data_IF_054036103661
#
_entry.id   IF_054036103661
#
_cell.length_a   1.000
_cell.length_b   1.000
_cell.length_c   1.000
_cell.angle_alpha   90.00
_cell.angle_beta   90.00
_cell.angle_gamma   90.00
#
_symmetry.space_group_name_H-M   'P 1'
#
loop_
_entity.id
_entity.type
_entity.pdbx_description
1 polymer ?
#
# COMPACT_ATOMS: atom_id res chain seq x y z
N UNK A 1 4.63 6.17 -21.57
CA UNK A 1 3.24 6.65 -22.49
C UNK A 1 4.07 7.02 -23.76
N UNK A 2 3.87 6.69 -24.88
CA UNK A 2 3.79 7.23 -26.29
C UNK A 2 3.79 8.84 -26.34
N UNK A 3 4.88 9.91 -26.51
CA UNK A 3 4.61 11.13 -26.17
C UNK A 3 3.53 11.94 -27.24
N UNK A 4 2.66 10.94 -27.72
CA UNK A 4 1.77 11.75 -29.00
C UNK A 4 0.46 11.61 -27.84
N UNK A 5 0.06 10.56 -26.86
CA UNK A 5 -0.79 10.10 -26.06
C UNK A 5 -1.27 11.30 -25.17
N UNK A 6 0.10 11.81 -24.78
CA UNK A 6 -0.03 12.57 -23.43
C UNK A 6 -0.68 14.02 -23.98
N UNK A 7 0.20 14.90 -25.03
CA UNK A 7 -0.04 15.94 -25.77
C UNK A 7 -1.68 16.04 -26.21
N UNK A 8 -2.02 14.79 -26.72
CA UNK A 8 -3.38 14.54 -26.77
C UNK A 8 -4.61 14.61 -25.84
N UNK A 9 -4.08 14.17 -24.49
CA UNK A 9 -4.61 14.67 -22.74
C UNK A 9 -4.57 16.17 -22.61
N UNK A 10 -3.34 16.85 -23.09
CA UNK A 10 -3.38 18.37 -22.98
C UNK A 10 -3.96 19.13 -23.81
N UNK A 11 -4.20 18.73 -24.98
CA UNK A 11 -5.35 18.97 -25.54
C UNK A 11 -6.49 19.02 -25.35
N UNK A 12 -7.32 18.23 -24.74
CA UNK A 12 -8.64 17.83 -24.04
C UNK A 12 -8.63 19.20 -22.91
N UNK A 13 -7.38 19.47 -21.96
CA UNK A 13 -7.38 20.42 -21.18
C UNK A 13 -7.67 21.89 -21.70
N UNK A 14 -6.84 22.21 -22.74
CA UNK A 14 -6.84 23.28 -23.03
C UNK A 14 -8.20 23.49 -24.14
N UNK A 15 -8.85 22.46 -24.57
CA UNK A 15 -9.92 22.95 -25.14
C UNK A 15 -10.97 23.44 -23.80
N UNK A 16 -11.11 22.64 -22.99
CA UNK A 16 -11.91 22.87 -21.25
C UNK A 16 -11.82 24.13 -21.40
N UNK A 17 -10.28 24.40 -20.86
CA UNK A 17 -10.14 26.20 -20.73
C UNK A 17 -10.42 27.25 -21.75
N UNK A 18 -10.62 26.60 -22.65
CA UNK A 18 -11.32 27.40 -23.87
C UNK A 18 -12.78 27.94 -23.63
N UNK A 19 -13.31 27.03 -23.58
CA UNK A 19 -14.68 26.64 -23.55
C UNK A 19 -15.32 27.53 -21.88
N UNK A 20 -13.69 27.57 -21.13
CA UNK A 20 -14.45 28.80 -19.83
C UNK A 20 -14.48 30.09 -19.83
N UNK A 21 -15.78 30.52 -20.12
CA UNK A 21 -15.62 32.36 -19.89
C UNK A 21 -14.92 32.96 -18.97
N UNK A 22 -14.57 32.41 -17.83
CA UNK A 22 -13.55 32.90 -16.86
C UNK A 22 -11.73 32.80 -17.37
N UNK A 23 -11.60 32.40 -17.82
CA UNK A 23 -10.07 31.64 -18.52
C UNK A 23 -10.07 32.73 -19.55
N UNK A 24 -9.41 33.72 -19.56
CA UNK A 24 -9.27 34.68 -20.61
C UNK A 24 -8.27 34.92 -21.42
N UNK A 25 -7.54 32.99 -21.38
CA UNK A 25 -6.31 33.49 -22.13
C UNK A 25 -6.32 32.88 -23.42
N UNK A 26 -6.46 33.06 -24.70
CA UNK A 26 -7.61 32.73 -25.65
C UNK A 26 -6.73 32.07 -26.61
N UNK A 27 -5.10 31.87 -26.61
CA UNK A 27 -4.18 31.13 -27.16
C UNK A 27 -3.24 29.99 -25.88
N UNK A 28 -4.07 29.29 -25.27
CA UNK A 28 -3.54 28.47 -24.73
C UNK A 28 -3.42 27.26 -25.18
N UNK A 29 -2.25 26.45 -25.82
CA UNK A 29 -1.68 25.36 -26.58
C UNK A 29 -1.44 24.15 -25.25
N UNK A 30 -1.54 23.05 -25.74
CA UNK A 30 -1.51 22.12 -24.82
C UNK A 30 0.38 22.17 -24.52
N UNK A 31 0.93 22.87 -25.14
CA UNK A 31 2.50 22.80 -24.78
C UNK A 31 2.66 23.65 -23.63
N UNK A 32 1.86 25.03 -23.76
CA UNK A 32 1.88 26.48 -22.75
C UNK A 32 1.43 25.61 -21.48
N UNK A 33 -0.02 25.00 -21.61
CA UNK A 33 -1.05 24.57 -20.73
C UNK A 33 -0.03 23.53 -19.75
N UNK A 34 0.58 22.37 -20.38
CA UNK A 34 1.66 21.53 -19.78
C UNK A 34 2.86 22.25 -18.90
N UNK A 35 3.72 22.94 -19.43
CA UNK A 35 4.47 23.84 -19.19
C UNK A 35 4.16 25.20 -17.92
N UNK A 36 2.79 25.71 -17.81
CA UNK A 36 2.73 26.44 -16.70
C UNK A 36 2.20 25.09 -15.77
N UNK A 37 1.19 24.25 -16.02
CA UNK A 37 0.95 22.86 -14.69
C UNK A 37 2.00 22.73 -13.97
N UNK A 38 3.66 22.37 -15.11
CA UNK A 38 4.76 22.09 -14.05
C UNK A 38 5.34 23.02 -13.36
N UNK A 39 5.05 24.42 -13.85
CA UNK A 39 5.92 25.87 -12.87
C UNK A 39 4.70 26.06 -11.65
N UNK A 40 3.31 25.74 -11.66
CA UNK A 40 2.76 25.81 -10.69
C UNK A 40 2.70 24.53 -9.43
N UNK A 41 2.99 23.51 -10.31
CA UNK A 41 3.45 22.30 -9.29
C UNK A 41 4.48 22.95 -8.53
N UNK A 42 5.93 23.13 -9.39
CA UNK A 42 6.98 23.40 -8.56
C UNK A 42 7.17 24.27 -7.51
N UNK A 43 6.12 25.69 -7.97
CA UNK A 43 6.04 26.74 -7.19
C UNK A 43 4.83 26.38 -5.56
N UNK A 44 4.14 25.79 -6.03
CA UNK A 44 3.60 25.33 -5.01
C UNK A 44 4.46 23.92 -3.76
N UNK A 45 5.44 23.07 -4.34
CA UNK A 45 5.86 22.55 -3.40
C UNK A 45 6.92 23.82 -2.66
N UNK A 46 7.47 25.14 -3.36
CA UNK A 46 8.09 25.50 -2.80
C UNK A 46 7.66 26.10 -1.90
N UNK A 47 6.23 26.89 -1.61
CA UNK A 47 5.43 27.49 -1.27
C UNK A 47 5.19 26.22 0.10
N UNK A 48 4.96 25.28 0.44
CA UNK A 48 5.06 24.39 1.10
C UNK A 48 5.82 24.22 1.68
N UNK A 49 7.14 23.90 1.43
CA UNK A 49 8.56 23.85 1.99
C UNK A 49 9.03 24.97 2.92
N UNK A 50 8.53 25.84 2.56
CA UNK A 50 8.33 27.70 2.78
C UNK A 50 7.83 27.87 4.40
N UNK A 51 6.25 27.13 4.18
CA UNK A 51 5.63 26.85 5.38
C UNK A 51 5.98 25.89 6.58
N UNK A 52 5.82 24.92 5.77
CA UNK A 52 6.43 24.12 7.28
C UNK A 52 7.93 24.72 8.05
N UNK A 53 8.78 25.94 7.03
CA UNK A 53 10.10 26.07 7.88
C UNK A 53 9.52 27.03 9.39
N UNK A 54 8.30 27.68 8.75
CA UNK A 54 7.26 28.70 9.62
C UNK A 54 5.99 27.98 10.42
N UNK A 55 5.86 27.06 10.16
CA UNK A 55 4.73 26.54 10.80
C UNK A 55 4.97 26.70 12.46
N UNK A 56 3.60 26.85 12.74
CA UNK A 56 3.50 27.49 14.46
C UNK A 56 2.69 29.21 14.50
N UNK A 57 2.54 29.84 13.40
CA UNK A 57 1.55 30.66 13.09
C UNK A 57 0.18 30.04 12.92
N UNK A 58 -1.07 30.50 12.82
CA UNK A 58 -2.12 30.46 12.58
C UNK A 58 -1.86 30.66 10.55
N UNK A 59 -2.17 29.22 9.94
CA UNK A 59 -2.11 29.28 8.68
C UNK A 59 -3.27 29.33 8.47
N UNK A 60 -3.45 30.60 7.06
CA UNK A 60 -4.45 30.35 6.45
C UNK A 60 -4.59 29.75 5.19
N UNK A 61 -5.21 28.78 5.34
CA UNK A 61 -5.65 27.41 4.27
C UNK A 61 -6.68 28.16 3.57
N UNK A 62 -7.02 28.14 2.01
CA UNK A 62 -7.79 28.82 1.23
C UNK A 62 -7.94 27.36 0.21
N UNK A 63 -9.29 27.54 -0.66
CA UNK A 63 -9.28 26.08 -1.06
C UNK A 63 -8.20 25.87 -2.52
N UNK A 64 -7.87 27.02 -3.10
CA UNK A 64 -6.90 26.93 -3.52
C UNK A 64 -5.59 26.23 -3.29
N UNK A 65 -5.06 26.50 -1.71
CA UNK A 65 -4.04 25.58 -1.78
C UNK A 65 -4.20 24.27 -1.46
N UNK A 66 -5.64 23.79 -0.95
CA UNK A 66 -6.12 22.32 -0.62
C UNK A 66 -5.97 21.81 -2.21
N UNK A 67 -6.86 22.74 -2.96
CA UNK A 67 -6.39 22.04 -4.62
C UNK A 67 -5.31 21.65 -5.24
N UNK A 68 -4.25 22.60 -4.99
CA UNK A 68 -3.04 22.42 -5.22
C UNK A 68 -2.09 21.12 -4.87
N UNK A 69 -2.52 21.05 -2.92
CA UNK A 69 -2.36 19.58 -2.31
C UNK A 69 -2.28 18.47 -3.16
N UNK A 70 -3.68 18.36 -3.13
CA UNK A 70 -4.30 17.28 -3.89
C UNK A 70 -3.78 17.21 -4.97
N UNK A 71 -3.58 18.08 -6.01
CA UNK A 71 -2.90 18.18 -7.19
C UNK A 71 -1.55 17.75 -7.52
N UNK A 72 -0.44 17.90 -6.37
CA UNK A 72 0.73 17.77 -5.96
C UNK A 72 0.54 16.28 -5.70
N UNK A 73 -0.18 15.81 -4.87
CA UNK A 73 -0.16 14.20 -4.43
C UNK A 73 -0.46 13.23 -5.61
N UNK A 74 -1.57 13.78 -6.47
CA UNK A 74 -1.83 12.73 -7.52
C UNK A 74 -0.95 12.69 -8.62
N UNK A 75 -0.22 14.33 -9.01
CA UNK A 75 0.98 13.55 -9.65
C UNK A 75 2.07 12.65 -9.31
N UNK A 76 2.34 13.01 -7.71
CA UNK A 76 3.78 12.25 -7.49
C UNK A 76 3.09 10.83 -7.17
N UNK A 77 1.99 10.43 -7.25
CA UNK A 77 1.02 8.96 -7.08
C UNK A 77 1.44 8.25 -8.45
N UNK A 78 1.25 8.97 -9.08
CA UNK A 78 0.95 9.01 -10.99
C UNK A 78 1.88 8.83 -11.54
N UNK A 79 3.91 9.44 -11.13
CA UNK A 79 4.59 9.30 -11.05
C UNK A 79 5.51 8.57 -10.23
N UNK A 80 5.64 8.06 -9.31
CA UNK A 80 6.07 6.99 -8.62
C UNK A 80 5.51 5.52 -8.38
N UNK A 81 4.05 5.58 -9.13
CA UNK A 81 3.22 4.51 -9.36
C UNK A 81 3.81 3.14 -9.96
N UNK A 82 4.70 3.48 -11.59
CA UNK A 82 5.84 2.47 -11.69
C UNK A 82 6.86 1.89 -10.89
N UNK A 83 7.58 2.83 -9.76
CA UNK A 83 8.59 2.57 -8.90
C UNK A 83 8.01 1.41 -7.85
N UNK A 84 6.86 2.30 -7.00
CA UNK A 84 6.01 1.06 -6.52
C UNK A 84 5.72 0.02 -6.68
N UNK A 85 5.05 -0.23 -7.84
CA UNK A 85 4.56 -1.64 -8.46
C UNK A 85 6.11 -2.79 -8.93
N UNK A 86 7.29 -2.01 -9.45
CA UNK A 86 8.49 -2.35 -9.18
C UNK A 86 9.03 -2.83 -8.08
N UNK A 87 9.18 -2.14 -6.77
CA UNK A 87 8.96 -2.49 -5.61
C UNK A 87 8.35 -3.33 -4.72
N UNK A 88 7.00 -3.12 -5.19
CA UNK A 88 6.15 -4.49 -4.69
C UNK A 88 7.15 -5.91 -5.42
N UNK A 89 7.13 -5.49 -6.37
CA UNK A 89 7.25 -7.18 -7.22
C UNK A 89 8.90 -7.80 -6.92
N UNK A 90 9.45 -6.87 -6.38
CA UNK A 90 11.04 -6.96 -5.97
C UNK A 90 10.83 -7.90 -4.94
N UNK A 91 9.82 -7.23 -3.82
CA UNK A 91 9.79 -7.89 -1.92
C UNK A 91 8.94 -9.00 -2.48
N UNK A 92 8.22 -9.15 -3.16
CA UNK A 92 7.62 -10.50 -3.53
C UNK A 92 8.15 -11.42 -4.05
N UNK A 93 9.23 -11.21 -4.61
CA UNK A 93 10.20 -12.08 -4.88
C UNK A 93 11.31 -12.50 -4.20
N UNK A 94 11.91 -11.19 -3.67
CA UNK A 94 13.06 -11.45 -2.09
C UNK A 94 12.19 -12.52 -1.00
N UNK A 95 11.04 -12.50 -1.11
CA UNK A 95 9.84 -13.34 0.25
C UNK A 95 9.98 -14.24 -0.05
N UNK A 96 9.52 -14.82 -1.58
CA UNK A 96 9.53 -16.01 -2.54
C UNK A 96 11.05 -16.55 -2.02
N UNK A 97 11.98 -15.92 -2.25
CA UNK A 97 13.05 -16.43 -2.12
C UNK A 97 14.02 -16.74 -0.80
N UNK A 98 13.47 -16.02 -0.13
CA UNK A 98 13.47 -16.22 1.92
C UNK A 98 12.68 -17.79 2.09
N UNK A 99 11.86 -17.64 1.64
CA UNK A 99 10.79 -18.66 1.96
C UNK A 99 11.69 -20.00 1.30
N UNK A 100 11.99 -20.05 -0.08
CA UNK A 100 12.74 -20.88 -0.91
C UNK A 100 14.09 -21.36 0.01
N UNK A 101 14.78 -20.28 0.60
CA UNK A 101 16.25 -20.88 1.22
C UNK A 101 15.77 -21.35 2.04
N UNK A 102 14.35 -21.13 3.51
CA UNK A 102 14.00 -21.62 4.39
C UNK A 102 13.84 -23.43 4.11
N UNK A 103 13.03 -23.26 2.96
CA UNK A 103 12.69 -24.61 3.30
C UNK A 103 14.12 -25.92 2.53
N UNK A 104 14.94 -25.18 1.80
CA UNK A 104 16.28 -25.83 1.21
C UNK A 104 16.53 -26.15 2.50
N UNK A 105 17.08 -24.98 3.74
CA UNK A 105 17.70 -25.48 4.56
C UNK A 105 17.11 -26.96 5.82
N UNK A 106 15.90 -26.31 5.62
CA UNK A 106 15.23 -27.66 6.64
C UNK A 106 15.01 -29.17 5.95
N UNK A 107 15.28 -28.90 4.68
CA UNK A 107 15.71 -30.02 3.97
C UNK A 107 17.08 -30.77 4.08
N UNK A 108 17.71 -29.86 3.99
CA UNK A 108 19.31 -30.44 4.33
C UNK A 108 19.62 -30.72 5.75
N UNK A 109 19.12 -30.20 6.43
CA UNK A 109 19.08 -30.99 7.60
C UNK A 109 18.51 -32.25 8.31
N UNK A 110 17.01 -32.21 7.18
CA UNK A 110 15.95 -33.45 7.43
C UNK A 110 17.51 -34.46 7.24
N UNK A 111 18.10 -34.48 6.07
CA UNK A 111 19.27 -35.40 5.45
C UNK A 111 20.27 -36.13 5.99
N UNK A 112 20.73 -35.60 7.33
CA UNK A 112 21.77 -35.85 8.21
C UNK A 112 21.45 -36.94 9.00
N UNK A 113 19.85 -36.64 9.48
CA UNK A 113 19.29 -37.62 10.34
C UNK A 113 19.43 -39.01 10.13
N UNK A 114 19.54 -39.33 8.96
CA UNK A 114 19.53 -40.77 8.48
C UNK A 114 20.72 -42.05 8.57
N UNK A 115 21.08 -42.66 9.34
CA UNK A 115 21.09 -44.05 9.84
C UNK A 115 23.03 -43.84 9.93
N UNK A 116 23.48 -43.63 10.98
CA UNK A 116 25.11 -44.40 11.37
C UNK A 116 24.32 -46.17 11.53
N UNK A 117 24.38 -47.27 11.30
CA UNK A 117 24.39 -48.54 10.92
C UNK A 117 25.71 -49.00 11.65
N UNK A 118 25.80 -49.21 13.10
CA UNK A 118 26.28 -50.82 13.97
C UNK A 118 25.72 -50.42 15.24
N UNK A 119 24.90 -51.01 16.48
CA UNK A 119 24.82 -52.24 16.23
C UNK A 119 23.51 -52.45 17.11
N UNK A 120 22.47 -53.64 17.04
CA UNK A 120 21.83 -53.95 17.50
C UNK A 120 21.30 -52.78 18.98
N UNK A 121 20.33 -52.32 18.59
CA UNK A 121 19.56 -51.74 19.62
C UNK A 121 18.09 -51.15 19.22
N UNK A 122 16.84 -52.07 19.63
CA UNK A 122 15.74 -51.53 19.37
C UNK A 122 15.15 -50.33 19.94
N UNK A 123 14.76 -49.70 19.20
CA UNK A 123 14.45 -48.21 19.03
C UNK A 123 12.94 -48.71 19.49
N UNK A 124 13.28 -48.44 21.14
CA UNK A 124 11.44 -48.47 22.00
C UNK A 124 11.41 -46.11 22.62
N UNK A 125 11.05 -45.87 21.87
CA UNK A 125 10.54 -43.70 22.08
C UNK A 125 10.68 -43.69 23.42
N UNK A 126 11.44 -43.18 24.54
CA UNK A 126 11.27 -43.16 25.38
C UNK A 126 10.11 -42.09 25.88
N UNK A 127 8.74 -42.54 25.94
CA UNK A 127 7.75 -41.94 26.37
C UNK A 127 7.36 -40.41 26.91
N UNK A 128 8.65 -39.97 26.96
CA UNK A 128 8.73 -38.11 27.21
C UNK A 128 9.02 -37.39 25.79
N UNK A 129 9.27 -38.06 25.07
CA UNK A 129 9.76 -37.86 23.26
C UNK A 129 8.56 -37.72 22.65
N UNK A 130 7.82 -38.53 22.70
CA UNK A 130 5.80 -38.68 22.12
C UNK A 130 5.41 -37.42 22.80
N UNK A 131 5.17 -37.29 24.06
CA UNK A 131 4.72 -37.32 24.87
C UNK A 131 4.95 -35.16 24.24
N UNK A 132 5.96 -34.60 23.99
CA UNK A 132 6.51 -33.27 23.63
C UNK A 132 5.78 -32.92 21.82
N UNK A 133 6.09 -34.34 21.20
CA UNK A 133 5.12 -34.08 20.01
C UNK A 133 4.35 -33.71 20.33
N UNK A 134 3.41 -34.68 20.81
CA UNK A 134 1.97 -34.36 21.00
C UNK A 134 1.64 -32.95 21.88
N UNK A 135 2.13 -32.48 22.59
CA UNK A 135 2.03 -30.86 22.98
C UNK A 135 2.23 -29.82 22.15
N UNK A 136 3.61 -29.97 20.97
CA UNK A 136 3.68 -28.91 20.24
C UNK A 136 2.61 -29.14 19.26
N UNK A 137 1.57 -30.45 18.29
CA UNK A 137 0.60 -30.20 17.50
C UNK A 137 -0.40 -30.22 18.57
N UNK A 138 -0.97 -30.22 19.48
CA UNK A 138 -1.88 -29.56 20.18
C UNK A 138 -1.43 -27.79 20.42
N UNK A 139 -0.60 -27.19 20.60
CA UNK A 139 -0.63 -26.10 20.55
C UNK A 139 -0.51 -25.55 19.18
N UNK A 140 0.38 -26.12 18.32
CA UNK A 140 -0.16 -25.71 17.10
C UNK A 140 -1.49 -25.72 16.41
N UNK A 141 -2.34 -26.41 16.83
CA UNK A 141 -3.72 -26.83 16.71
C UNK A 141 -4.71 -25.76 17.40
N UNK A 142 -4.17 -25.37 18.57
CA UNK A 142 -4.60 -24.26 19.35
C UNK A 142 -4.50 -22.92 18.77
N UNK A 143 -3.17 -22.27 18.12
CA UNK A 143 -3.12 -21.60 17.83
C UNK A 143 -3.41 -21.30 16.45
N UNK A 144 -3.85 -21.99 15.49
CA UNK A 144 -4.63 -22.00 14.30
C UNK A 144 -6.18 -21.86 14.76
N UNK A 145 -6.52 -22.35 15.83
CA UNK A 145 -8.17 -22.26 15.74
C UNK A 145 -7.98 -20.58 16.51
N UNK A 146 -7.53 -20.30 17.65
CA UNK A 146 -7.49 -18.73 17.40
C UNK A 146 -7.49 -17.54 16.57
N UNK A 147 -6.43 -18.01 16.16
CA UNK A 147 -5.91 -17.07 14.47
C UNK A 147 -7.38 -16.82 13.35
N UNK A 148 -7.72 -17.97 13.54
CA UNK A 148 -9.27 -18.00 12.60
C UNK A 148 -10.47 -17.04 13.41
N UNK A 149 -10.84 -17.69 15.10
CA UNK A 149 -11.84 -17.05 15.46
C UNK A 149 -11.46 -15.30 15.28
N UNK A 150 -10.08 -14.78 15.90
CA UNK A 150 -10.03 -13.30 15.70
C UNK A 150 -10.32 -12.64 14.25
N UNK A 151 -9.82 -13.76 13.41
CA UNK A 151 -9.92 -12.99 11.43
C UNK A 151 -11.86 -12.67 11.64
N UNK A 152 -12.60 -13.86 11.94
CA UNK A 152 -13.93 -13.75 11.64
C UNK A 152 -14.18 -12.73 12.97
N UNK A 153 -13.81 -12.62 14.30
CA UNK A 153 -14.51 -11.75 14.78
C UNK A 153 -13.76 -9.85 14.69
N UNK A 154 -13.07 -9.80 13.66
CA UNK A 154 -12.66 -8.53 13.16
C UNK A 154 -13.51 -8.84 11.64
N UNK A 155 -13.69 -9.56 11.20
CA UNK A 155 -14.79 -9.02 10.31
C UNK A 155 -15.99 -8.79 10.50
N UNK A 156 -16.84 -9.44 11.63
CA UNK A 156 -17.79 -9.25 12.14
C UNK A 156 -18.20 -7.78 12.35
N UNK A 157 -16.68 -7.03 13.37
CA UNK A 157 -16.65 -5.84 13.83
C UNK A 157 -16.47 -4.79 12.86
N UNK A 158 -15.75 -5.12 11.95
CA UNK A 158 -15.74 -4.19 10.36
C UNK A 158 -16.83 -3.85 10.05
N UNK A 159 -18.12 -4.84 9.75
CA UNK A 159 -19.33 -4.78 9.53
C UNK A 159 -20.40 -4.64 10.16
N UNK A 160 -19.83 -4.30 11.32
CA UNK A 160 -20.84 -3.21 12.88
C UNK A 160 -20.53 -1.98 12.53
N UNK A 161 -19.16 -1.59 11.90
CA UNK A 161 -18.66 -0.42 11.91
C UNK A 161 -19.05 0.34 10.60
N UNK A 162 -19.16 -0.31 9.39
CA UNK A 162 -19.83 0.06 8.09
C UNK A 162 -21.35 0.48 8.56
N UNK A 163 -22.02 -0.79 9.50
CA UNK A 163 -23.39 -0.50 9.15
C UNK A 163 -24.09 0.61 10.47
N UNK A 164 -22.94 1.03 11.43
CA UNK A 164 -23.28 2.57 12.25
C UNK A 164 -22.85 3.62 11.10
N UNK A 165 -21.67 3.75 10.56
CA UNK A 165 -21.25 4.76 10.07
C UNK A 165 -22.35 5.10 8.57
N UNK A 166 -23.27 3.65 7.83
CA UNK A 166 -24.44 4.13 7.47
C UNK A 166 -25.37 4.61 7.88
N UNK A 167 -25.06 4.67 9.25
CA UNK A 167 -26.56 4.98 10.10
C UNK A 167 -26.42 6.48 10.55
N UNK A 168 -25.26 6.71 10.93
CA UNK A 168 -24.75 8.42 11.10
C UNK A 168 -24.60 9.15 9.73
N UNK A 169 -24.55 8.75 8.29
CA UNK A 169 -24.56 9.34 7.47
C UNK A 169 -26.49 9.60 7.28
N UNK A 170 -26.69 8.65 7.09
CA UNK A 170 -28.47 8.83 7.20
C UNK A 170 -29.12 9.64 7.86
N UNK A 171 -28.71 9.82 8.99
CA UNK A 171 -29.28 10.96 10.09
C UNK A 171 -28.45 12.40 10.36
N UNK A 172 -27.47 12.61 9.40
CA UNK A 172 -27.04 13.67 8.71
C UNK A 172 -27.23 14.31 7.59
N UNK A 173 -27.70 13.18 6.59
CA UNK A 173 -28.60 13.67 5.81
C UNK A 173 -30.02 13.83 6.00
N UNK A 174 -30.26 14.07 6.81
CA UNK A 174 -31.42 14.31 7.69
C UNK A 174 -31.83 14.91 8.28
N UNK A 175 -31.09 15.91 8.58
CA UNK A 175 -30.88 17.14 9.62
C UNK A 175 -30.55 18.51 8.66
#
# INVERSE_FOLDING_TARGET
ARRGLVMDRWNDVTSALRESSEFSQPEIDAKRACNGFMLLIDAHRNYDKASAQVSGVDEYVNEKILLLDDLLAAYDDAKNADQRRADESRELANHSEAMGSLIRAEAMESMGKRKRKNDEDEWVPSDGKLMRVITLMQEQAKAELDFQRERMQKEMEERRFELEERRMERQLMAE
#
